data_IF_484405986255
#
_entry.id   IF_484405986255
#
_cell.length_a   1.000
_cell.length_b   1.000
_cell.length_c   1.000
_cell.angle_alpha   90.00
_cell.angle_beta   90.00
_cell.angle_gamma   90.00
#
_symmetry.space_group_name_H-M   'P 1'
#
loop_
_entity.id
_entity.type
_entity.pdbx_description
1 polymer ?
#
# COMPACT_ATOMS: atom_id res chain seq x y z
N UNK A 1 -5.57 48.01 -18.16
CA UNK A 1 -4.55 46.94 -18.63
C UNK A 1 -3.72 46.34 -17.14
N UNK A 2 -4.99 45.37 -17.08
CA UNK A 2 -4.67 44.34 -15.81
C UNK A 2 -3.23 43.70 -16.23
N UNK A 3 -2.28 44.33 -15.66
CA UNK A 3 -0.78 43.69 -15.32
C UNK A 3 -1.14 42.20 -14.70
N UNK A 4 -1.82 41.38 -14.22
CA UNK A 4 -1.57 40.34 -13.65
C UNK A 4 -0.26 39.85 -13.67
N UNK A 5 0.68 40.18 -12.76
CA UNK A 5 1.76 39.71 -12.81
C UNK A 5 1.76 38.45 -12.08
N UNK A 6 2.29 37.38 -12.82
CA UNK A 6 2.29 36.30 -12.65
C UNK A 6 2.42 35.76 -11.06
N UNK A 7 1.63 35.57 -9.96
CA UNK A 7 1.36 35.55 -8.36
C UNK A 7 2.98 34.29 -8.82
N UNK A 8 4.39 34.20 -8.22
CA UNK A 8 5.04 33.31 -7.66
C UNK A 8 4.06 32.61 -6.90
N UNK A 9 3.30 31.09 -7.65
CA UNK A 9 2.38 29.97 -7.17
C UNK A 9 3.74 29.19 -6.64
N UNK A 10 3.41 28.96 -5.32
CA UNK A 10 4.44 28.05 -4.52
C UNK A 10 3.95 26.79 -4.97
N UNK A 11 4.31 26.22 -5.92
CA UNK A 11 4.14 24.97 -6.77
C UNK A 11 5.41 23.64 -6.00
N UNK A 12 4.36 22.61 -5.47
CA UNK A 12 5.90 21.28 -5.28
C UNK A 12 6.06 20.62 -6.73
N UNK A 13 7.42 20.50 -6.78
CA UNK A 13 8.20 20.25 -7.52
C UNK A 13 7.41 18.66 -8.14
N UNK A 14 7.21 18.69 -9.78
CA UNK A 14 6.30 17.44 -10.36
C UNK A 14 6.82 16.05 -9.85
N UNK A 15 8.42 15.98 -9.66
CA UNK A 15 9.18 14.69 -9.18
C UNK A 15 8.99 14.37 -7.59
N UNK A 16 8.78 15.67 -6.92
CA UNK A 16 8.52 15.01 -5.38
C UNK A 16 6.80 14.96 -5.27
N UNK A 17 6.08 15.14 -6.00
CA UNK A 17 4.89 14.78 -5.83
C UNK A 17 4.69 13.67 -6.75
N UNK A 18 5.18 13.54 -7.46
CA UNK A 18 4.98 11.69 -8.37
C UNK A 18 5.96 10.58 -7.39
N UNK A 19 6.85 11.00 -6.82
CA UNK A 19 7.58 10.14 -5.87
C UNK A 19 6.79 10.11 -4.62
N UNK A 20 6.61 10.98 -4.34
CA UNK A 20 5.51 11.11 -2.82
C UNK A 20 3.96 9.96 -2.94
N UNK A 21 3.37 10.48 -4.20
CA UNK A 21 2.55 9.49 -4.55
C UNK A 21 2.88 8.14 -5.06
N UNK A 22 3.96 7.54 -5.58
CA UNK A 22 4.11 6.29 -5.94
C UNK A 22 4.80 5.40 -4.56
N UNK A 23 5.26 6.29 -3.74
CA UNK A 23 5.65 5.86 -2.44
C UNK A 23 4.90 5.12 -1.44
N UNK A 24 3.66 6.25 -1.65
CA UNK A 24 2.46 6.15 -0.50
C UNK A 24 1.05 4.87 -1.44
N UNK A 25 0.91 4.79 -2.94
CA UNK A 25 -0.05 4.31 -3.10
C UNK A 25 1.62 2.79 -2.59
N UNK A 26 2.37 2.61 -3.69
CA UNK A 26 3.14 1.34 -3.03
C UNK A 26 3.09 0.62 -1.58
N UNK A 27 3.64 1.53 -0.98
CA UNK A 27 3.30 1.47 0.96
C UNK A 27 1.57 0.56 0.99
N UNK A 28 1.19 1.45 1.38
CA UNK A 28 -0.16 1.59 1.10
C UNK A 28 -0.64 0.02 0.41
N UNK A 29 -0.72 -0.42 -1.18
CA UNK A 29 -0.71 -1.28 -1.72
C UNK A 29 -0.15 -2.64 -1.26
N UNK A 30 0.88 -2.41 -0.86
CA UNK A 30 1.93 -3.62 -0.22
C UNK A 30 0.86 -4.14 1.30
N UNK A 31 1.10 -3.18 2.10
CA UNK A 31 0.31 -3.53 3.08
C UNK A 31 -1.25 -4.11 2.94
N UNK A 32 -1.98 -3.65 1.95
CA UNK A 32 -3.36 -4.37 1.52
C UNK A 32 -2.95 -5.74 1.12
N UNK A 33 -1.63 -6.11 0.27
CA UNK A 33 -1.58 -7.32 -0.12
C UNK A 33 -1.18 -8.17 1.14
N UNK A 34 -0.45 -7.73 2.00
CA UNK A 34 0.20 -8.65 3.54
C UNK A 34 -1.44 -8.85 3.65
N UNK A 35 -2.28 -7.56 4.72
CA UNK A 35 -3.29 -7.86 5.16
C UNK A 35 -4.52 -8.99 4.53
N UNK A 36 -4.68 -8.44 3.12
CA UNK A 36 -5.62 -9.39 2.36
C UNK A 36 -4.60 -11.33 2.17
N UNK A 37 -3.80 -11.28 2.08
CA UNK A 37 -3.16 -12.54 2.02
C UNK A 37 -3.21 -13.52 3.65
N UNK A 38 -3.25 -12.69 4.71
CA UNK A 38 -3.13 -13.25 6.17
C UNK A 38 -4.65 -13.38 6.22
N UNK A 39 -5.61 -12.27 5.69
CA UNK A 39 -6.91 -12.75 5.90
C UNK A 39 -7.66 -14.01 5.04
N UNK A 40 -7.03 -14.08 3.88
CA UNK A 40 -6.80 -15.20 2.93
C UNK A 40 -6.57 -16.48 3.73
N UNK A 41 -5.66 -16.49 4.35
CA UNK A 41 -5.04 -17.46 5.42
C UNK A 41 -5.33 -17.80 6.61
N UNK A 42 -6.51 -16.91 6.92
CA UNK A 42 -7.18 -17.14 8.40
C UNK A 42 -8.58 -17.74 8.24
N UNK A 43 -9.24 -17.32 6.52
CA UNK A 43 -10.50 -17.78 6.29
C UNK A 43 -10.00 -19.36 5.88
N UNK A 44 -10.50 -20.08 6.03
CA UNK A 44 -9.87 -21.64 5.84
C UNK A 44 -10.82 -22.32 4.20
N UNK A 45 -9.88 -21.77 3.13
CA UNK A 45 -10.57 -21.92 2.08
C UNK A 45 -9.58 -22.34 0.76
N UNK A 46 -9.52 -22.89 0.18
CA UNK A 46 -8.79 -23.42 -1.04
C UNK A 46 -9.40 -23.09 -2.27
N UNK A 47 -9.46 -22.63 -3.71
CA UNK A 47 -9.28 -22.22 -4.52
C UNK A 47 -9.75 -20.83 -4.47
N UNK A 48 -11.08 -20.39 -5.44
CA UNK A 48 -12.05 -19.42 -5.89
C UNK A 48 -13.22 -19.92 -5.25
N UNK A 49 -13.50 -19.30 -3.71
CA UNK A 49 -14.92 -19.65 -2.97
C UNK A 49 -14.90 -17.95 -2.86
N UNK A 50 -16.26 -17.59 -3.23
CA UNK A 50 -16.60 -16.47 -2.86
C UNK A 50 -16.99 -15.56 -1.33
N UNK A 51 -17.28 -16.37 -1.02
CA UNK A 51 -17.82 -16.85 0.92
C UNK A 51 -15.96 -16.03 1.42
N UNK A 52 -15.31 -17.14 1.32
CA UNK A 52 -14.01 -17.06 1.76
C UNK A 52 -13.20 -15.74 1.11
N UNK A 53 -13.50 -15.05 -0.02
CA UNK A 53 -13.04 -13.89 -0.56
C UNK A 53 -13.97 -12.53 0.18
N UNK A 54 -14.67 -12.28 -0.37
CA UNK A 54 -16.11 -11.47 0.72
C UNK A 54 -15.30 -11.35 2.02
N UNK A 55 -15.16 -12.60 2.89
CA UNK A 55 -14.85 -12.78 4.16
C UNK A 55 -13.54 -12.25 4.49
N UNK A 56 -12.31 -12.64 3.53
CA UNK A 56 -11.02 -11.49 3.80
C UNK A 56 -11.12 -10.45 3.51
N UNK A 57 -11.71 -9.97 1.99
CA UNK A 57 -12.03 -8.58 1.67
C UNK A 57 -12.20 -8.03 2.85
N UNK A 58 -13.68 -8.11 4.07
CA UNK A 58 -13.69 -8.17 4.49
C UNK A 58 -13.18 -7.37 6.14
N UNK A 59 -12.39 -7.96 6.06
CA UNK A 59 -11.01 -8.09 7.19
C UNK A 59 -10.45 -7.37 7.05
N UNK A 60 -10.37 -7.04 5.33
CA UNK A 60 -8.66 -6.68 5.01
C UNK A 60 -9.36 -4.98 5.05
N UNK A 61 -10.41 -4.46 4.72
CA UNK A 61 -10.85 -3.27 4.63
C UNK A 61 -11.10 -2.96 6.73
N UNK A 62 -11.41 -4.10 7.65
CA UNK A 62 -11.30 -3.66 8.71
C UNK A 62 -9.67 -3.57 9.45
N UNK A 63 -9.09 -4.15 8.72
CA UNK A 63 -7.37 -3.85 9.29
C UNK A 63 -7.18 -2.51 8.46
N UNK A 64 -7.68 -2.13 7.32
CA UNK A 64 -7.40 -0.74 6.57
C UNK A 64 -7.87 0.07 7.64
N UNK A 65 -8.52 0.17 8.44
CA UNK A 65 -9.43 1.44 9.08
C UNK A 65 -7.73 2.55 9.97
N UNK A 66 -6.42 1.34 10.59
CA UNK A 66 -5.50 2.00 10.89
C UNK A 66 -5.05 2.80 9.68
N UNK A 67 -4.72 2.37 8.78
CA UNK A 67 -4.06 3.10 7.79
C UNK A 67 -4.77 4.28 7.19
N UNK A 68 -6.19 4.61 7.59
CA UNK A 68 -6.46 5.84 7.31
C UNK A 68 -6.05 7.23 8.06
N UNK A 69 -5.36 6.71 9.00
CA UNK A 69 -4.92 7.90 9.82
C UNK A 69 -3.04 8.26 9.00
N UNK A 70 -2.72 8.27 8.43
CA UNK A 70 -1.64 8.25 7.51
C UNK A 70 -2.19 9.09 6.18
N UNK A 71 -3.70 9.45 6.43
CA UNK A 71 -3.53 10.76 5.55
C UNK A 71 -2.15 11.54 5.27
N UNK A 72 -1.85 11.98 6.28
CA UNK A 72 -0.91 13.29 6.79
C UNK A 72 0.42 12.74 5.41
N UNK A 73 0.86 11.77 5.24
CA UNK A 73 2.03 11.41 4.29
C UNK A 73 1.80 11.89 3.06
N UNK A 74 0.04 11.26 2.74
CA UNK A 74 0.13 11.97 1.01
C UNK A 74 -0.08 13.58 1.06
N UNK A 75 0.34 14.39 2.15
CA UNK A 75 0.21 15.62 2.09
C UNK A 75 1.62 16.17 2.51
N UNK A 76 2.40 15.32 2.51
CA UNK A 76 4.06 15.37 3.33
C UNK A 76 4.62 16.65 2.41
N UNK A 77 4.66 16.30 0.95
CA UNK A 77 5.34 17.37 -0.18
C UNK A 77 4.66 18.44 0.07
N UNK A 78 3.46 18.40 -0.20
CA UNK A 78 2.83 20.03 -0.15
C UNK A 78 2.90 20.48 1.61
N UNK A 79 2.95 20.02 2.56
CA UNK A 79 3.45 20.79 3.68
C UNK A 79 5.13 21.13 3.48
N UNK A 80 5.99 19.91 3.26
CA UNK A 80 7.37 20.47 3.04
C UNK A 80 7.72 21.53 2.11
N UNK A 81 7.04 21.64 1.27
CA UNK A 81 7.43 22.11 -0.27
C UNK A 81 6.97 23.83 0.02
N UNK A 82 5.62 23.82 -0.25
CA UNK A 82 4.75 25.16 0.64
C UNK A 82 4.89 26.04 2.02
N UNK A 83 4.81 24.67 2.63
CA UNK A 83 4.68 25.43 4.13
C UNK A 83 6.39 25.16 5.35
N UNK A 84 6.64 24.47 4.95
CA UNK A 84 7.95 24.23 6.12
C UNK A 84 9.10 24.74 5.24
N UNK A 85 9.50 24.76 3.94
CA UNK A 85 10.67 24.97 2.89
C UNK A 85 10.85 26.72 3.31
N UNK A 86 9.82 27.50 2.75
CA UNK A 86 9.61 29.02 2.47
C UNK A 86 9.75 29.73 3.66
N UNK A 87 9.59 29.10 4.78
CA UNK A 87 9.81 30.01 6.50
C UNK A 87 11.06 29.14 6.56
N UNK A 88 11.81 28.44 6.58
CA UNK A 88 13.18 27.75 6.41
C UNK A 88 14.40 28.64 5.80
N UNK A 89 13.92 28.74 4.30
CA UNK A 89 14.96 29.63 3.57
C UNK A 89 14.51 31.31 3.70
N UNK A 90 13.41 31.92 4.52
CA UNK A 90 13.55 33.10 4.84
C UNK A 90 14.49 33.34 6.27
N UNK A 91 14.06 32.36 7.02
CA UNK A 91 15.34 32.21 8.13
C UNK A 91 16.40 32.63 8.00
N UNK A 92 16.94 31.75 7.25
CA UNK A 92 18.73 31.45 6.40
C UNK A 92 18.66 32.93 5.57
N UNK A 93 17.77 33.77 5.21
CA UNK A 93 18.12 35.25 4.30
C UNK A 93 17.82 34.61 2.94
N UNK A 94 17.07 33.28 2.31
CA UNK A 94 17.07 33.39 1.18
C UNK A 94 15.34 33.73 0.82
N UNK A 95 15.95 33.57 -0.51
CA UNK A 95 13.98 33.91 -0.94
C UNK A 95 13.54 32.48 -0.60
N UNK A 96 12.42 32.99 0.14
CA UNK A 96 10.89 31.79 0.18
C UNK A 96 10.22 30.87 -1.22
N UNK A 97 10.91 31.27 -2.42
CA UNK A 97 10.28 31.21 -3.54
C UNK A 97 11.58 30.00 -4.42
N UNK A 98 12.48 30.85 -4.58
CA UNK A 98 13.95 29.89 -5.17
C UNK A 98 14.89 29.68 -4.27
N UNK A 99 14.89 30.26 -3.45
CA UNK A 99 16.57 30.02 -2.29
C UNK A 99 17.50 30.64 -3.07
N UNK A 100 17.73 31.77 -3.32
CA UNK A 100 18.67 33.05 -3.89
C UNK A 100 18.70 33.77 -2.55
N UNK A 101 20.19 34.06 -2.31
CA UNK A 101 20.28 34.73 -0.97
C UNK A 101 19.55 36.20 -1.13
N UNK A 102 19.05 36.75 -0.19
CA UNK A 102 18.10 38.02 -0.67
C UNK A 102 18.39 39.15 0.44
N UNK A 103 18.80 38.28 1.38
CA UNK A 103 19.10 39.20 3.13
C UNK A 103 20.28 40.41 2.66
N UNK A 104 21.42 39.84 2.01
CA UNK A 104 22.69 40.78 1.96
C UNK A 104 22.27 42.21 1.04
N UNK A 105 20.74 42.37 0.85
CA UNK A 105 20.72 43.22 -0.75
C UNK A 105 19.73 44.80 -0.28
N UNK A 106 18.60 43.84 0.72
CA UNK A 106 18.12 44.79 1.62
C UNK A 106 16.99 45.44 0.07
N UNK A 107 16.55 44.60 -0.58
CA UNK A 107 15.21 44.62 -1.61
C UNK A 107 14.50 43.51 -0.83
N UNK A 108 12.79 44.22 -0.89
CA UNK A 108 11.90 43.71 -1.04
C UNK A 108 11.37 42.79 -2.24
N UNK A 109 11.97 42.73 -3.37
CA UNK A 109 12.02 41.77 -4.30
C UNK A 109 13.39 40.99 -4.70
N UNK A 110 13.04 39.92 -4.95
CA UNK A 110 14.22 38.72 -5.56
C UNK A 110 14.75 38.89 -6.83
N UNK A 111 15.73 39.67 -7.03
CA UNK A 111 16.38 39.85 -8.34
C UNK A 111 16.03 38.69 -8.95
N UNK A 112 15.95 37.79 -8.71
CA UNK A 112 16.40 36.39 -9.97
C UNK A 112 14.73 35.80 -10.66
N UNK A 113 14.13 35.85 -9.26
CA UNK A 113 12.52 35.13 -9.75
C UNK A 113 11.36 36.13 -9.30
N UNK A 114 11.67 37.30 -8.75
CA UNK A 114 10.71 38.40 -8.81
C UNK A 114 9.63 38.21 -8.01
N UNK A 115 9.92 37.60 -7.13
CA UNK A 115 9.01 37.18 -6.03
C UNK A 115 9.19 38.25 -4.43
N UNK A 116 8.18 38.43 -4.08
CA UNK A 116 8.50 39.64 -3.16
C UNK A 116 8.73 38.30 -1.38
N UNK A 117 10.14 39.21 -1.01
CA UNK A 117 10.57 38.45 -0.33
C UNK A 117 10.23 38.14 1.11
N UNK A 118 9.19 39.36 1.64
CA UNK A 118 8.22 38.96 2.76
C UNK A 118 7.18 38.39 2.63
N UNK A 119 6.65 37.75 1.12
CA UNK A 119 5.41 37.31 1.48
C UNK A 119 5.89 35.40 1.34
N UNK A 120 5.09 34.96 3.13
CA UNK A 120 5.10 33.93 3.10
C UNK A 120 3.87 33.51 2.74
N UNK A 121 3.42 32.19 2.29
CA UNK A 121 2.06 30.86 1.94
C UNK A 121 1.40 31.13 3.49
N UNK A 122 -0.35 31.19 3.41
CA UNK A 122 -0.75 30.83 4.76
C UNK A 122 -0.59 29.65 5.72
N UNK A 123 -1.06 29.56 6.59
CA UNK A 123 -0.79 28.17 7.08
C UNK A 123 -1.42 27.14 6.97
N UNK A 124 -0.64 25.93 7.10
CA UNK A 124 -1.46 24.98 6.37
C UNK A 124 -2.62 24.32 6.52
N UNK A 125 -3.48 24.30 6.15
CA UNK A 125 -4.72 23.54 6.59
C UNK A 125 -5.84 22.63 5.94
N UNK A 126 -5.65 21.57 6.32
CA UNK A 126 -6.44 20.40 5.66
C UNK A 126 -7.46 20.54 5.17
N UNK A 127 -7.35 20.69 4.16
CA UNK A 127 -8.33 20.86 3.07
C UNK A 127 -9.68 20.07 2.31
N UNK A 128 -10.22 19.62 2.20
CA UNK A 128 -11.60 18.30 1.43
C UNK A 128 -10.73 18.11 0.29
N UNK A 129 -10.00 18.85 -0.12
CA UNK A 129 -9.37 18.39 -1.27
C UNK A 129 -8.12 17.05 -1.41
N UNK A 130 -7.49 17.42 -0.21
CA UNK A 130 -6.54 16.21 0.70
C UNK A 130 -7.34 15.28 0.90
N UNK A 131 -8.82 15.40 1.41
CA UNK A 131 -9.17 13.46 1.79
C UNK A 131 -9.53 13.04 0.82
N UNK A 132 -10.10 13.78 -0.51
CA UNK A 132 -10.87 13.38 -1.71
C UNK A 132 -9.27 12.65 -2.35
N UNK A 133 -7.87 12.94 -3.00
CA UNK A 133 -7.25 12.73 -2.98
C UNK A 133 -6.53 10.99 -2.30
N UNK A 134 -6.29 11.48 -1.05
CA UNK A 134 -6.25 10.45 -0.26
C UNK A 134 -7.31 9.17 -0.10
N UNK A 135 -8.58 9.58 -0.70
CA UNK A 135 -9.50 8.46 -0.59
C UNK A 135 -9.20 7.55 -2.49
N UNK A 136 -8.81 8.79 -2.92
CA UNK A 136 -8.79 7.80 -4.41
C UNK A 136 -7.37 7.21 -4.29
N UNK A 137 -6.43 7.42 -3.60
CA UNK A 137 -5.35 6.75 -3.74
C UNK A 137 -5.32 5.50 -2.74
N UNK A 138 -5.90 5.84 -1.69
CA UNK A 138 -6.59 4.93 -0.98
C UNK A 138 -7.25 3.40 -1.96
N UNK A 139 -8.23 3.46 -2.28
CA UNK A 139 -9.09 3.07 -3.36
C UNK A 139 -7.88 2.22 -3.94
N UNK A 140 -7.45 2.66 -5.03
CA UNK A 140 -6.24 2.24 -6.18
C UNK A 140 -5.02 1.19 -5.00
N UNK A 141 -4.44 1.55 -4.40
CA UNK A 141 -4.02 0.98 -3.10
C UNK A 141 -4.08 -0.24 -2.65
N UNK A 142 -5.82 -0.36 -2.23
CA UNK A 142 -6.42 -1.22 -1.96
C UNK A 142 -7.20 -2.28 -3.22
N UNK A 143 -7.39 -1.64 -4.19
CA UNK A 143 -7.60 -2.55 -5.34
C UNK A 143 -6.04 -3.24 -5.86
N UNK A 144 -4.75 -2.79 -5.99
CA UNK A 144 -3.82 -3.17 -6.58
C UNK A 144 -3.28 -3.93 -5.24
N UNK A 145 -3.40 -3.91 -4.07
CA UNK A 145 -2.95 -4.72 -3.01
C UNK A 145 -4.22 -5.95 -3.22
N UNK A 146 -4.96 -5.98 -2.81
CA UNK A 146 -6.20 -7.44 -3.26
C UNK A 146 -6.02 -7.98 -3.94
N UNK A 147 -5.53 -7.30 -5.34
CA UNK A 147 -5.33 -8.02 -6.98
C UNK A 147 -4.07 -8.98 -6.91
N UNK A 148 -3.45 -8.17 -6.30
CA UNK A 148 -1.64 -8.59 -6.19
C UNK A 148 -1.77 -10.01 -5.44
N UNK A 149 -2.24 -9.81 -4.00
CA UNK A 149 -2.51 -10.79 -3.24
C UNK A 149 -2.90 -12.55 -3.82
N UNK A 150 -4.62 -11.89 -4.52
CA UNK A 150 -5.19 -13.20 -5.59
C UNK A 150 -4.27 -14.09 -6.23
N UNK A 151 -3.41 -13.23 -6.67
CA UNK A 151 -2.67 -13.53 -8.22
C UNK A 151 -1.18 -14.00 -7.52
N UNK A 152 -0.86 -13.99 -6.35
CA UNK A 152 0.24 -14.39 -6.11
C UNK A 152 -0.57 -15.73 -4.92
N UNK A 153 -1.70 -15.98 -4.73
CA UNK A 153 -2.49 -16.68 -3.80
C UNK A 153 -2.44 -17.95 -4.73
N UNK A 154 -3.41 -17.98 -6.04
CA UNK A 154 -3.74 -18.38 -7.17
C UNK A 154 -2.34 -19.06 -7.65
N UNK A 155 -1.49 -18.74 -7.62
CA UNK A 155 -0.12 -18.80 -8.22
C UNK A 155 0.84 -20.14 -7.15
N UNK A 156 0.65 -20.12 -6.26
CA UNK A 156 0.82 -21.06 -5.19
C UNK A 156 -0.17 -22.06 -4.85
N UNK A 157 -1.26 -21.97 -5.14
CA UNK A 157 -2.20 -23.01 -4.97
C UNK A 157 -2.15 -24.12 -6.72
N UNK A 158 -1.78 -23.14 -7.18
CA UNK A 158 -1.35 -23.63 -8.70
C UNK A 158 0.16 -24.63 -8.64
N UNK A 159 0.59 -23.99 -8.15
CA UNK A 159 1.98 -24.96 -7.15
C UNK A 159 1.57 -26.34 -6.56
N UNK A 160 0.35 -25.98 -5.54
CA UNK A 160 0.23 -27.43 -4.82
C UNK A 160 -0.21 -28.34 -5.60
N UNK A 161 -0.91 -28.09 -6.24
CA UNK A 161 -2.11 -28.67 -7.21
C UNK A 161 -0.86 -29.51 -8.38
N UNK A 162 -0.22 -28.78 -9.05
CA UNK A 162 0.60 -29.52 -9.74
C UNK A 162 1.96 -30.23 -8.94
N UNK A 163 2.45 -30.14 -7.79
CA UNK A 163 3.34 -31.01 -7.32
C UNK A 163 2.16 -32.25 -6.79
N UNK A 164 0.88 -32.13 -6.24
CA UNK A 164 -0.08 -33.34 -5.83
C UNK A 164 -0.16 -34.35 -7.00
N UNK A 165 -0.27 -33.29 -8.23
CA UNK A 165 -0.14 -34.35 -9.76
C UNK A 165 1.15 -35.12 -10.00
N UNK A 166 1.79 -34.81 -9.68
CA UNK A 166 3.71 -35.50 -9.91
C UNK A 166 3.60 -36.85 -9.04
N UNK A 167 2.88 -36.20 -7.49
CA UNK A 167 3.24 -37.17 -6.74
C UNK A 167 2.07 -38.88 -7.18
N UNK A 168 0.98 -38.07 -7.28
CA UNK A 168 -0.14 -39.06 -7.47
C UNK A 168 0.09 -40.05 -8.77
N UNK A 169 0.81 -39.18 -10.06
CA UNK A 169 1.42 -40.06 -11.04
C UNK A 169 2.97 -41.08 -10.97
N UNK A 170 3.40 -40.87 -10.00
CA UNK A 170 4.24 -41.47 -9.84
C UNK A 170 3.93 -42.48 -8.66
N UNK A 171 3.09 -42.65 -7.78
CA UNK A 171 2.49 -43.70 -7.14
C UNK A 171 1.32 -44.37 -8.03
N UNK A 172 0.73 -44.17 -8.86
CA UNK A 172 -0.02 -44.82 -9.90
C UNK A 172 0.39 -45.98 -10.20
N UNK A 173 1.88 -45.59 -10.71
CA UNK A 173 2.56 -46.80 -11.69
C UNK A 173 3.30 -47.52 -10.61
N UNK A 174 3.77 -47.16 -8.90
CA UNK A 174 3.99 -47.97 -8.07
C UNK A 174 2.55 -48.30 -6.84
N UNK A 175 2.46 -49.29 -7.12
CA UNK A 175 1.16 -50.37 -6.72
C UNK A 175 1.85 -50.60 -5.15
N UNK A 176 1.19 -49.47 -4.20
CA UNK A 176 1.39 -49.18 -3.00
C UNK A 176 0.09 -48.68 -2.48
N UNK A 177 -0.83 -49.57 -1.67
CA UNK A 177 -1.81 -49.15 -1.42
C UNK A 177 -2.51 -48.44 0.09
N UNK A 178 -1.22 -47.50 0.19
CA UNK A 178 -1.26 -46.60 1.21
C UNK A 178 -1.66 -45.40 0.91
N UNK A 179 -2.05 -44.81 1.39
CA UNK A 179 -2.98 -43.13 1.51
C UNK A 179 -2.14 -42.21 1.37
N UNK A 180 -1.89 -41.63 0.52
CA UNK A 180 -1.55 -40.66 0.35
C UNK A 180 -1.38 -39.33 0.91
N UNK A 181 -1.01 -39.04 1.91
CA UNK A 181 -1.41 -37.48 2.54
C UNK A 181 -0.21 -36.74 2.34
N UNK A 182 -0.66 -34.93 1.96
CA UNK A 182 0.22 -34.01 2.01
C UNK A 182 -0.20 -33.08 2.56
N UNK A 183 0.77 -32.38 3.08
CA UNK A 183 0.76 -30.88 3.98
C UNK A 183 1.40 -30.22 3.79
N UNK A 184 0.97 -28.76 2.86
CA UNK A 184 1.65 -27.79 2.15
C UNK A 184 1.44 -26.73 3.26
N UNK A 185 2.51 -25.88 3.68
CA UNK A 185 2.43 -24.49 4.02
C UNK A 185 2.43 -23.88 3.06
N UNK A 186 1.71 -22.43 3.23
CA UNK A 186 1.33 -21.13 1.92
C UNK A 186 2.32 -20.59 2.28
N UNK A 187 2.67 -20.10 0.98
CA UNK A 187 3.94 -18.86 0.85
C UNK A 187 3.71 -17.75 1.96
N UNK A 188 4.63 -17.21 2.00
CA UNK A 188 4.52 -15.74 2.78
C UNK A 188 3.73 -14.64 2.22
N UNK A 189 2.74 -14.23 2.73
CA UNK A 189 2.61 -13.99 3.82
C UNK A 189 1.76 -14.63 5.10
N UNK A 190 1.66 -15.66 4.63
CA UNK A 190 0.06 -16.66 5.26
C UNK A 190 0.85 -18.06 5.17
N UNK A 191 2.18 -17.89 5.92
CA UNK A 191 2.79 -19.04 6.33
C UNK A 191 2.70 -19.80 7.38
N UNK A 192 1.81 -19.26 8.51
CA UNK A 192 0.96 -19.69 8.88
C UNK A 192 0.26 -20.69 8.53
N UNK A 193 -0.44 -20.40 7.40
CA UNK A 193 -1.79 -21.28 7.25
C UNK A 193 -0.81 -22.67 6.54
N UNK A 194 -1.67 -23.63 6.86
CA UNK A 194 -1.77 -25.03 6.04
C UNK A 194 -2.73 -25.19 5.26
N UNK A 195 -2.56 -26.12 4.27
CA UNK A 195 -3.45 -26.95 3.27
C UNK A 195 -3.11 -28.29 3.41
N UNK A 196 -3.95 -29.57 3.71
CA UNK A 196 -3.34 -30.85 3.59
C UNK A 196 -4.81 -31.44 2.29
N UNK A 197 -3.83 -32.16 1.58
CA UNK A 197 -4.29 -32.67 0.86
C UNK A 197 -4.52 -34.21 1.17
N UNK A 198 -5.80 -34.86 0.56
CA UNK A 198 -5.89 -36.31 0.82
C UNK A 198 -6.52 -36.83 -0.31
N UNK A 199 -6.17 -38.02 -0.83
CA UNK A 199 -6.88 -38.65 -2.51
C UNK A 199 -8.77 -38.87 -1.76
N UNK A 200 -9.13 -39.11 -0.69
CA UNK A 200 -10.28 -39.12 -0.21
C UNK A 200 -11.38 -37.35 -0.46
N UNK A 201 -10.71 -36.67 0.43
CA UNK A 201 -11.01 -35.07 0.43
C UNK A 201 -10.65 -33.95 -0.19
N UNK A 202 -9.65 -34.19 -1.27
CA UNK A 202 -8.98 -33.27 -1.43
C UNK A 202 -8.32 -32.58 -0.99
N UNK A 203 -7.98 -31.00 -1.56
CA UNK A 203 -7.33 -30.48 -0.79
C UNK A 203 -8.46 -29.63 0.04
N UNK A 204 -7.82 -29.53 1.87
CA UNK A 204 -8.36 -29.07 3.14
C UNK A 204 -7.48 -28.09 3.50
N UNK A 205 -7.98 -27.06 4.15
CA UNK A 205 -7.26 -26.16 4.59
C UNK A 205 -7.39 -26.53 6.02
N UNK A 206 -6.41 -26.24 6.99
CA UNK A 206 -6.42 -26.49 7.77
C UNK A 206 -6.94 -25.43 8.84
N UNK A 207 -7.47 -25.40 10.18
CA UNK A 207 -8.40 -24.04 10.70
C UNK A 207 -6.68 -23.95 11.89
N UNK A 208 -6.18 -22.83 11.88
CA UNK A 208 -5.74 -22.02 13.27
C UNK A 208 -5.44 -22.56 14.46
N UNK A 209 -6.87 -22.25 14.94
CA UNK A 209 -7.65 -22.66 15.89
C UNK A 209 -8.32 -24.06 15.86
N UNK A 210 -7.60 -25.19 15.40
CA UNK A 210 -8.25 -26.18 16.23
C UNK A 210 -8.07 -26.71 17.37
N UNK A 211 -9.05 -25.99 18.60
CA UNK A 211 -8.96 -26.41 19.48
C UNK A 211 -9.42 -27.86 19.76
N UNK A 212 -7.70 -28.15 20.20
CA UNK A 212 -7.49 -30.08 20.08
C UNK A 212 -8.75 -30.21 21.11
N UNK A 213 -8.89 -31.53 21.43
CA UNK A 213 -10.08 -32.21 22.62
C UNK A 213 -8.92 -32.14 23.87
N UNK A 214 -9.11 -30.78 24.69
CA UNK A 214 -8.33 -30.91 26.28
C UNK A 214 -7.93 -32.16 26.54
N UNK A 215 -6.47 -32.21 26.39
CA UNK A 215 -5.27 -33.11 27.41
C UNK A 215 -5.90 -32.65 28.67
#
# INVERSE_FOLDING_TARGET
>A
MTGESPEPRFRVPLWASLLGWVLAIGFMGFYFHIAHAVMRGLAPCFGIDSGAIATATFGTVAMGLGIVWLVFIAELPEMWFIHRRPHRLMRDGRCPACGHPVRAAGVDQCGECGADVDRLPPSYAVGWRAVKRFSIALVLAFLVGTVTAEVVIAADERSMRSAVRSVTAKTTTATSGQRLELTFARRWPASFSKVEWNSESGFQPVAIFSYGPGR
#
